data_IF_237802095368
#
_entry.id   IF_237802095368
#
_cell.length_a   1.000
_cell.length_b   1.000
_cell.length_c   1.000
_cell.angle_alpha   90.00
_cell.angle_beta   90.00
_cell.angle_gamma   90.00
#
_symmetry.space_group_name_H-M   'P 1'
#
loop_
_entity.id
_entity.type
_entity.pdbx_description
1 polymer ?
#
# COMPACT_ATOMS: atom_id res chain seq x y z
N UNK A 1 0.05 8.87 23.84
CA UNK A 1 1.22 9.26 24.06
C UNK A 1 1.45 8.69 25.26
N UNK A 2 2.97 8.90 25.86
CA UNK A 2 3.21 8.51 27.11
C UNK A 2 2.87 9.48 28.21
N UNK A 3 2.47 8.92 29.41
CA UNK A 3 2.20 10.43 30.74
C UNK A 3 2.67 10.08 31.41
N UNK A 4 3.30 11.23 31.86
CA UNK A 4 4.19 10.54 33.32
C UNK A 4 3.66 11.65 34.71
N UNK A 5 4.21 11.53 35.57
CA UNK A 5 4.59 12.05 36.92
C UNK A 5 5.69 11.99 37.47
N UNK A 6 5.62 13.28 37.83
CA UNK A 6 6.98 14.22 38.71
C UNK A 6 6.56 14.19 40.02
N UNK A 7 7.38 14.41 40.93
CA UNK A 7 8.14 14.88 42.43
C UNK A 7 8.88 15.85 41.93
N UNK A 8 9.01 17.19 42.40
CA UNK A 8 9.71 18.34 42.48
C UNK A 8 10.77 18.51 43.39
N UNK A 9 10.37 17.82 44.85
CA UNK A 9 11.02 17.74 46.17
C UNK A 9 11.54 16.79 46.50
N UNK A 10 12.28 15.64 46.05
CA UNK A 10 12.57 14.44 46.84
C UNK A 10 12.05 13.60 45.89
N UNK A 11 11.91 12.25 46.00
CA UNK A 11 12.27 10.77 44.74
C UNK A 11 11.18 9.81 45.08
N UNK A 12 10.60 9.34 43.96
CA UNK A 12 9.69 8.37 43.92
C UNK A 12 10.22 6.84 44.89
N UNK A 13 9.84 6.17 46.02
CA UNK A 13 10.22 4.96 46.32
C UNK A 13 9.49 4.14 45.39
N UNK A 14 8.16 4.25 45.27
CA UNK A 14 7.41 3.55 43.89
C UNK A 14 6.37 3.80 43.59
N UNK A 15 6.26 3.65 42.33
CA UNK A 15 4.42 4.45 41.47
C UNK A 15 4.53 3.25 40.64
N UNK A 16 2.66 3.20 40.99
CA UNK A 16 2.29 2.36 39.86
C UNK A 16 0.76 3.44 39.28
N UNK A 17 0.65 2.88 38.28
CA UNK A 17 -0.32 3.12 37.66
C UNK A 17 -1.51 2.04 36.82
N UNK A 18 -2.68 1.93 37.40
CA UNK A 18 -3.31 0.56 37.12
C UNK A 18 -4.63 1.47 36.15
N UNK A 19 -5.16 0.37 35.55
CA UNK A 19 -6.38 0.72 34.71
C UNK A 19 -7.90 0.53 35.80
N UNK A 20 -8.95 0.48 35.56
CA UNK A 20 -9.89 0.15 36.10
C UNK A 20 -10.40 -0.80 36.51
N UNK A 21 -9.65 -2.48 35.98
CA UNK A 21 -9.60 -3.46 36.01
C UNK A 21 -8.27 -3.79 36.90
N UNK A 22 -8.07 -2.63 37.42
CA UNK A 22 -6.59 -3.18 38.06
C UNK A 22 -5.42 -3.85 37.94
N UNK A 23 -5.10 -3.69 36.09
CA UNK A 23 -3.80 -3.97 35.70
C UNK A 23 -3.16 -3.10 35.54
N UNK A 24 -1.78 -3.01 35.74
CA UNK A 24 -0.88 -2.29 36.01
C UNK A 24 -0.50 -1.66 34.75
N UNK A 25 0.14 -0.71 34.45
CA UNK A 25 0.68 -0.20 33.64
C UNK A 25 2.28 -0.10 33.60
N UNK A 26 3.24 -0.93 32.68
CA UNK A 26 4.53 -0.33 32.48
C UNK A 26 5.06 0.50 32.42
N UNK A 27 5.91 1.24 33.25
CA UNK A 27 6.66 2.72 33.31
C UNK A 27 8.16 2.71 33.68
N UNK A 28 8.53 3.61 34.09
CA UNK A 28 10.14 3.67 34.26
C UNK A 28 10.41 4.73 35.13
N UNK A 29 11.32 5.04 35.60
CA UNK A 29 11.97 5.93 36.24
C UNK A 29 12.71 6.72 35.69
N UNK A 30 13.06 8.13 35.35
CA UNK A 30 14.22 8.42 35.24
C UNK A 30 15.37 7.83 36.48
N UNK A 31 16.36 8.78 36.01
CA UNK A 31 17.81 7.93 36.18
C UNK A 31 17.60 8.47 38.03
N UNK A 32 17.08 9.67 38.70
CA UNK A 32 17.20 9.93 39.99
C UNK A 32 16.06 9.93 40.52
N UNK A 33 15.23 9.59 39.71
CA UNK A 33 13.55 8.68 40.45
C UNK A 33 12.33 9.85 40.76
N UNK A 34 12.84 10.80 40.33
CA UNK A 34 11.87 12.62 40.07
C UNK A 34 10.79 12.54 39.05
N UNK A 35 10.85 11.08 38.16
CA UNK A 35 9.60 11.49 37.24
C UNK A 35 9.69 9.83 36.66
N UNK A 36 8.22 9.53 36.69
CA UNK A 36 8.23 8.47 36.59
C UNK A 36 6.91 8.14 34.88
N UNK A 37 7.36 7.53 34.13
CA UNK A 37 6.77 7.80 32.69
C UNK A 37 6.24 6.38 32.26
N UNK A 38 4.91 6.22 31.65
CA UNK A 38 4.17 4.99 31.08
C UNK A 38 5.42 4.35 29.80
N UNK A 39 5.35 3.39 29.41
CA UNK A 39 6.24 2.97 28.57
C UNK A 39 5.13 2.03 27.47
N UNK A 40 4.11 1.50 27.93
CA UNK A 40 3.15 0.78 26.97
C UNK A 40 1.85 1.96 26.31
N UNK A 41 1.08 1.88 25.11
CA UNK A 41 0.16 3.17 25.47
C UNK A 41 -1.18 2.28 26.33
N UNK A 42 -1.50 3.95 26.37
CA UNK A 42 -3.06 4.11 27.17
C UNK A 42 -4.43 3.32 26.12
N UNK A 43 -5.15 2.71 26.81
CA UNK A 43 -6.20 2.26 26.04
C UNK A 43 -7.20 3.86 26.32
N UNK A 44 -8.16 3.55 25.04
CA UNK A 44 -9.16 4.61 25.11
C UNK A 44 -10.25 4.69 25.70
N UNK A 45 -10.96 5.41 26.64
CA UNK A 45 -11.95 5.74 27.58
C UNK A 45 -11.86 4.43 28.53
N UNK A 46 -10.29 4.88 29.35
CA UNK A 46 -10.13 3.93 30.58
C UNK A 46 -9.72 5.06 31.38
N UNK A 47 -10.32 4.43 32.73
CA UNK A 47 -10.07 5.23 33.68
C UNK A 47 -8.80 4.74 34.54
N UNK A 48 -7.52 5.52 34.37
CA UNK A 48 -6.57 5.41 35.28
C UNK A 48 -6.27 6.03 36.52
N UNK A 49 -6.12 4.89 37.63
CA UNK A 49 -5.14 5.77 39.08
C UNK A 49 -4.06 5.11 39.39
N UNK A 50 -3.30 6.56 39.93
CA UNK A 50 -2.10 6.77 40.55
C UNK A 50 -1.81 5.94 41.79
N UNK A 51 -0.94 5.00 42.26
CA UNK A 51 -0.87 5.02 43.17
C UNK A 51 0.74 4.63 43.73
N UNK A 52 1.07 5.07 45.08
CA UNK A 52 2.57 4.86 45.53
C UNK A 52 2.91 5.75 46.18
N UNK A 53 4.58 6.15 46.55
CA UNK A 53 4.94 6.74 47.52
C UNK A 53 6.26 7.51 47.09
N UNK A 54 6.20 8.76 47.50
CA UNK A 54 7.45 9.60 47.05
C UNK A 54 7.74 9.96 48.42
N UNK A 55 9.39 10.38 48.38
CA UNK A 55 10.11 10.96 49.93
C UNK A 55 10.88 12.16 49.99
N UNK A 56 10.43 13.17 50.46
CA UNK A 56 11.13 14.60 50.58
C UNK A 56 12.26 14.48 51.14
N UNK A 57 12.81 15.76 50.93
CA UNK A 57 14.54 15.90 51.76
C UNK A 57 14.48 15.88 52.50
N UNK A 58 13.05 16.02 53.71
CA UNK A 58 13.12 16.03 55.11
C UNK A 58 12.92 14.85 55.80
N UNK A 59 12.87 13.71 54.50
CA UNK A 59 12.47 12.00 55.28
C UNK A 59 11.01 12.03 55.28
N UNK A 60 10.23 12.51 54.76
CA UNK A 60 8.96 12.31 55.07
C UNK A 60 7.97 12.14 53.67
N UNK A 61 7.34 11.02 53.88
CA UNK A 61 6.47 9.82 53.08
C UNK A 61 5.28 10.88 52.59
N UNK A 62 5.42 11.14 51.38
CA UNK A 62 4.34 11.61 50.90
C UNK A 62 3.56 10.27 49.49
N UNK A 63 2.17 10.00 49.97
CA UNK A 63 1.34 9.09 48.92
C UNK A 63 1.38 10.04 47.79
N UNK A 64 1.32 9.20 46.75
CA UNK A 64 0.74 9.26 45.22
C UNK A 64 -0.12 8.78 45.42
N UNK A 65 -0.99 9.78 44.87
CA UNK A 65 -2.39 9.59 44.52
C UNK A 65 -2.93 10.40 43.27
N UNK A 66 -3.92 9.74 42.20
CA UNK A 66 -4.45 10.57 41.57
C UNK A 66 -4.99 9.48 40.51
N UNK A 67 -6.20 10.14 40.12
CA UNK A 67 -7.11 9.80 38.85
C UNK A 67 -7.51 10.10 37.45
N UNK A 68 -7.22 9.89 36.46
CA UNK A 68 -7.72 10.27 35.35
C UNK A 68 -8.15 9.92 34.28
N UNK A 69 -9.16 9.80 32.85
CA UNK A 69 -9.47 9.17 32.45
C UNK A 69 -9.04 9.71 30.39
N UNK A 70 -8.96 8.12 29.96
CA UNK A 70 -8.30 8.92 28.67
C UNK A 70 -9.46 9.42 27.59
N UNK A 71 -8.90 9.72 27.02
CA UNK A 71 -9.88 10.08 25.83
C UNK A 71 -11.40 9.42 25.32
N UNK A 72 -12.32 9.67 25.23
CA UNK A 72 -13.68 9.44 24.93
C UNK A 72 -13.68 9.60 23.01
N UNK A 73 -13.57 8.65 22.03
CA UNK A 73 -13.72 9.10 20.88
C UNK A 73 -15.11 8.31 20.49
N UNK A 74 -15.57 9.57 19.48
CA UNK A 74 -16.91 9.29 19.13
C UNK A 74 -16.84 8.12 17.82
N UNK A 75 -15.24 7.93 17.19
CA UNK A 75 -15.04 7.14 15.78
C UNK A 75 -13.61 7.22 16.35
N UNK A 76 -13.09 5.55 15.75
CA UNK A 76 -12.05 5.24 15.68
C UNK A 76 -11.65 5.04 14.23
N UNK A 77 -11.02 5.14 13.86
CA UNK A 77 -10.61 5.29 12.26
C UNK A 77 -9.45 4.22 12.05
N UNK A 78 -9.32 3.25 11.34
CA UNK A 78 -8.01 2.03 11.23
C UNK A 78 -7.81 2.20 9.65
N UNK A 79 -6.47 1.75 9.87
CA UNK A 79 -5.64 2.31 8.10
C UNK A 79 -5.22 0.56 8.20
N UNK A 80 -4.91 0.70 6.66
CA UNK A 80 -4.39 -0.88 6.31
C UNK A 80 -3.02 -0.25 5.53
N UNK A 81 -2.22 -1.26 5.26
CA UNK A 81 -1.38 -1.42 4.20
C UNK A 81 -1.96 -2.47 3.40
N UNK A 82 -1.47 -2.01 1.74
CA UNK A 82 -2.18 -2.28 0.78
C UNK A 82 -1.20 -3.95 0.44
N UNK A 83 0.11 -3.76 0.61
CA UNK A 83 1.42 -4.90 0.80
C UNK A 83 1.41 -5.90 1.70
N UNK A 84 1.81 -6.48 2.08
CA UNK A 84 1.81 -7.51 3.54
C UNK A 84 3.57 -7.11 3.65
N UNK A 85 3.66 -7.76 5.08
CA UNK A 85 4.72 -6.79 5.50
C UNK A 85 5.97 -8.22 4.82
N UNK A 86 7.27 -8.19 4.56
CA UNK A 86 7.94 -8.95 4.37
C UNK A 86 7.95 -9.18 2.57
N UNK A 87 6.72 -8.73 1.89
CA UNK A 87 6.69 -8.55 0.47
C UNK A 87 8.17 -8.14 -0.18
N UNK A 88 8.12 -9.05 -1.34
CA UNK A 88 9.16 -8.55 -2.47
C UNK A 88 8.09 -7.81 -3.50
N UNK A 89 8.42 -6.74 -3.96
CA UNK A 89 7.52 -6.10 -5.14
C UNK A 89 9.07 -5.85 -5.87
N UNK A 90 8.22 -5.41 -7.32
CA UNK A 90 8.96 -4.57 -8.42
C UNK A 90 9.60 -2.71 -8.05
N UNK A 91 10.12 -2.59 -8.62
CA UNK A 91 10.73 -1.16 -8.77
C UNK A 91 9.55 -0.01 -9.15
N UNK A 92 8.39 -0.42 -9.25
CA UNK A 92 7.36 1.13 -9.49
C UNK A 92 6.03 0.94 -8.25
N UNK A 93 6.40 0.20 -7.07
CA UNK A 93 5.52 0.20 -6.19
C UNK A 93 5.22 1.02 -4.96
N UNK A 94 4.15 1.58 -5.80
CA UNK A 94 3.25 2.29 -5.07
C UNK A 94 3.61 1.79 -2.98
N UNK A 95 3.63 2.33 -2.03
CA UNK A 95 3.13 2.16 -0.95
C UNK A 95 1.73 2.92 -0.69
N UNK A 96 0.74 2.22 -0.25
CA UNK A 96 -0.52 2.73 -0.07
C UNK A 96 -1.44 2.41 1.39
N UNK A 97 -1.55 3.46 1.76
CA UNK A 97 -2.26 3.50 3.26
C UNK A 97 -4.07 3.41 2.69
N UNK A 98 -4.51 2.27 3.21
CA UNK A 98 -6.09 2.90 2.79
C UNK A 98 -7.14 2.75 4.41
N UNK A 99 -7.67 4.05 4.34
CA UNK A 99 -8.71 4.01 5.87
C UNK A 99 -9.99 3.99 5.52
N UNK A 100 -10.66 3.25 6.92
CA UNK A 100 -12.24 2.97 6.69
C UNK A 100 -12.99 4.38 6.84
N UNK A 101 -12.17 5.11 6.81
CA UNK A 101 -13.29 6.45 6.80
C UNK A 101 -12.31 8.06 6.12
N UNK A 102 -12.97 9.13 5.86
CA UNK A 102 -12.57 10.27 5.43
C UNK A 102 -11.45 10.78 6.66
N UNK A 103 -10.45 11.58 6.17
CA UNK A 103 -9.73 12.10 7.20
C UNK A 103 -9.98 13.48 7.17
N UNK A 104 -10.33 14.39 8.55
CA UNK A 104 -10.42 15.65 8.48
C UNK A 104 -8.67 16.26 8.42
N UNK A 105 -7.87 15.91 8.91
CA UNK A 105 -6.83 16.34 9.42
C UNK A 105 -5.62 15.38 8.77
N UNK A 106 -5.67 15.82 7.61
CA UNK A 106 -4.38 15.10 6.57
C UNK A 106 -2.88 15.80 6.97
N UNK A 107 -2.97 16.36 7.24
CA UNK A 107 -1.49 16.93 7.92
C UNK A 107 -0.60 16.55 9.20
N UNK A 108 -1.70 16.25 10.29
CA UNK A 108 -1.57 15.31 11.14
C UNK A 108 -1.32 13.35 10.85
N UNK A 109 -2.06 13.16 10.24
CA UNK A 109 -1.67 11.85 9.81
C UNK A 109 -0.50 11.98 8.84
N UNK A 110 -0.22 12.56 7.84
CA UNK A 110 1.03 12.67 7.15
C UNK A 110 2.09 12.36 8.46
N UNK A 111 2.33 13.32 8.78
CA UNK A 111 3.25 13.34 9.56
C UNK A 111 3.86 12.73 10.79
N UNK A 112 2.87 12.14 11.41
CA UNK A 112 3.15 10.79 11.77
C UNK A 112 3.55 9.37 11.28
N UNK A 113 3.60 9.18 10.09
CA UNK A 113 4.26 8.31 8.97
C UNK A 113 5.17 8.87 8.82
N UNK A 114 6.35 7.74 8.95
CA UNK A 114 7.64 7.81 8.81
C UNK A 114 8.41 6.63 8.25
N UNK A 115 9.00 6.73 6.74
CA UNK A 115 9.57 6.05 5.94
C UNK A 115 10.78 6.09 5.60
N UNK A 116 11.58 5.12 5.46
CA UNK A 116 12.92 4.97 5.35
C UNK A 116 13.36 4.03 4.67
N UNK A 117 14.56 4.28 3.40
CA UNK A 117 14.59 3.35 2.48
C UNK A 117 16.28 3.09 2.46
N UNK A 118 17.00 2.07 2.38
CA UNK A 118 17.88 1.26 2.29
C UNK A 118 18.50 0.52 0.84
N UNK A 119 19.15 1.34 -0.24
CA UNK A 119 19.70 2.82 -0.19
C UNK A 119 18.69 3.70 0.05
N UNK A 120 19.07 5.21 0.20
CA UNK A 120 18.33 6.10 0.40
C UNK A 120 17.59 6.75 -0.94
N UNK A 121 16.33 6.82 -0.67
CA UNK A 121 15.52 6.99 -2.34
C UNK A 121 14.72 8.35 -1.87
N UNK A 122 14.67 9.43 -2.95
CA UNK A 122 13.78 10.52 -2.77
C UNK A 122 12.45 9.79 -2.66
N UNK A 123 11.27 9.97 -2.18
CA UNK A 123 9.89 9.96 -2.81
C UNK A 123 8.92 10.81 -1.94
N UNK A 124 8.40 10.91 -2.24
CA UNK A 124 7.02 11.29 -1.21
C UNK A 124 5.29 11.08 -1.42
N UNK A 125 4.81 11.31 -0.47
CA UNK A 125 3.19 11.31 0.47
C UNK A 125 2.50 11.60 -1.05
N UNK A 126 1.32 11.61 -1.36
CA UNK A 126 0.39 12.27 -2.19
C UNK A 126 -1.10 11.40 -1.91
N UNK A 127 -1.88 12.72 -1.24
CA UNK A 127 -3.18 11.97 -0.89
C UNK A 127 -4.40 12.02 -2.56
N UNK A 128 -4.77 10.55 -2.40
CA UNK A 128 -5.66 10.83 -3.52
C UNK A 128 -7.15 11.04 -3.25
N UNK A 129 -7.92 11.08 -4.54
CA UNK A 129 -9.04 11.09 -3.91
C UNK A 129 -9.77 10.69 -2.68
N UNK A 130 -10.78 10.67 -2.38
CA UNK A 130 -11.22 9.66 -1.04
C UNK A 130 -12.32 8.39 -1.75
N UNK A 131 -12.30 7.54 -1.56
CA UNK A 131 -12.76 6.85 -2.29
C UNK A 131 -14.05 5.94 -1.17
N UNK A 132 -14.84 5.09 -1.82
CA UNK A 132 -16.15 4.89 -0.64
C UNK A 132 -15.74 4.26 0.26
N UNK A 133 -14.63 3.75 0.58
CA UNK A 133 -13.89 2.79 1.44
C UNK A 133 -13.63 4.19 2.63
N UNK A 134 -13.18 5.46 2.46
CA UNK A 134 -12.60 6.16 3.11
C UNK A 134 -11.14 7.38 2.07
N UNK A 135 -10.58 7.70 3.13
CA UNK A 135 -9.55 8.39 2.35
C UNK A 135 -8.08 7.27 2.42
N UNK A 136 -7.34 7.69 1.09
CA UNK A 136 -6.23 7.16 1.20
C UNK A 136 -5.06 7.91 0.61
N UNK A 137 -3.82 7.54 0.86
CA UNK A 137 -2.22 8.17 0.79
C UNK A 137 -1.67 6.98 0.25
N UNK A 138 -0.72 7.82 -0.89
CA UNK A 138 0.21 6.63 -1.46
C UNK A 138 1.00 7.14 -1.05
N UNK A 139 2.62 6.53 -1.35
CA UNK A 139 3.84 7.15 -1.53
C UNK A 139 4.39 6.41 -2.35
N UNK A 140 5.33 7.23 -3.34
CA UNK A 140 6.02 6.50 -4.54
C UNK A 140 7.18 7.42 -4.26
N UNK A 141 8.73 6.61 -4.78
CA UNK A 141 9.63 7.79 -5.21
C UNK A 141 9.65 8.57 -6.84
N UNK A 142 10.46 9.22 -6.62
CA UNK A 142 10.86 10.30 -7.73
C UNK A 142 10.83 9.40 -8.93
N UNK A 143 11.90 8.39 -9.01
CA UNK A 143 12.38 7.85 -10.40
C UNK A 143 11.71 5.84 -9.82
N UNK A 144 12.49 4.95 -10.69
CA UNK A 144 11.66 4.11 -10.24
C UNK A 144 12.70 3.12 -8.60
N UNK A 145 12.25 2.52 -8.19
CA UNK A 145 13.10 2.02 -6.90
C UNK A 145 14.49 1.71 -7.70
N UNK A 146 15.68 1.62 -6.91
CA UNK A 146 17.22 0.75 -7.65
C UNK A 146 16.77 -0.59 -6.79
N UNK A 147 16.84 -1.63 -7.46
CA UNK A 147 16.53 -3.19 -6.97
C UNK A 147 16.97 -3.53 -6.00
N UNK A 148 17.07 -4.04 -4.97
CA UNK A 148 17.67 -4.65 -3.66
C UNK A 148 17.33 -3.12 -2.60
N UNK A 149 16.27 -2.59 -3.00
CA UNK A 149 16.34 -1.42 -1.65
C UNK A 149 15.13 -2.38 -0.83
N UNK A 150 15.46 -1.95 0.42
CA UNK A 150 14.47 -2.35 1.75
C UNK A 150 13.95 -0.90 1.88
N UNK A 151 12.54 -1.08 2.16
CA UNK A 151 11.84 0.13 2.33
C UNK A 151 11.13 -0.43 3.96
N UNK A 152 10.93 0.29 4.76
CA UNK A 152 10.11 0.59 5.98
C UNK A 152 9.78 1.73 6.22
N UNK A 153 8.25 1.16 7.14
CA UNK A 153 7.14 2.54 7.21
C UNK A 153 6.93 2.41 8.40
N UNK A 154 6.71 3.38 8.82
CA UNK A 154 6.03 2.96 11.12
C UNK A 154 5.55 4.28 10.69
N UNK A 155 3.95 3.72 11.04
CA UNK A 155 2.65 4.94 11.29
C UNK A 155 2.10 5.08 12.68
N UNK A 156 2.77 6.10 13.55
CA UNK A 156 2.00 6.22 14.67
C UNK A 156 0.79 6.93 14.83
N UNK A 157 -0.16 6.20 14.36
CA UNK A 157 -1.29 6.53 14.58
C UNK A 157 -2.51 6.60 15.59
N UNK A 158 -2.04 5.64 16.69
CA UNK A 158 -2.67 5.38 17.93
C UNK A 158 -2.48 6.61 19.05
N UNK A 159 -3.84 6.84 19.28
CA UNK A 159 -4.18 7.99 20.17
C UNK A 159 -4.14 9.34 18.86
N UNK A 160 -3.67 9.38 18.28
CA UNK A 160 -3.66 10.59 17.07
C UNK A 160 -4.83 11.23 16.89
N UNK A 161 -5.45 12.20 16.88
CA UNK A 161 -6.24 13.28 16.31
C UNK A 161 -6.26 13.21 14.95
N UNK A 162 -7.22 12.00 14.26
CA UNK A 162 -7.67 12.50 12.71
C UNK A 162 -8.67 13.59 12.32
N UNK A 163 -8.72 14.30 13.58
CA UNK A 163 -10.01 15.60 13.18
C UNK A 163 -11.34 15.21 13.62
N UNK A 164 -12.32 15.83 13.75
CA UNK A 164 -13.28 16.36 13.87
C UNK A 164 -14.28 15.19 14.90
N UNK A 165 -12.89 14.85 16.41
CA UNK A 165 -13.17 13.77 17.24
C UNK A 165 -12.95 12.58 16.67
N UNK A 166 -12.52 12.28 16.02
CA UNK A 166 -11.97 10.99 15.21
C UNK A 166 -10.41 10.59 15.59
N UNK A 167 -9.95 9.90 16.02
CA UNK A 167 -8.84 9.11 16.63
C UNK A 167 -8.05 7.82 15.63
N UNK A 168 -6.74 8.19 15.48
CA UNK A 168 -5.97 6.62 14.92
C UNK A 168 -6.53 5.36 16.05
N UNK A 169 -6.70 4.13 15.34
CA UNK A 169 -7.20 2.97 16.09
C UNK A 169 -6.36 2.38 16.70
N UNK A 170 -4.80 2.39 16.17
CA UNK A 170 -3.58 1.45 16.21
C UNK A 170 -2.76 2.05 14.69
N UNK A 171 -1.65 1.87 15.70
CA UNK A 171 -0.02 2.25 15.16
C UNK A 171 0.22 0.84 14.27
N UNK A 172 0.84 1.24 12.91
CA UNK A 172 1.05 0.19 11.72
C UNK A 172 2.27 0.49 11.62
N UNK A 173 3.21 -0.99 10.80
CA UNK A 173 4.28 -0.91 10.33
C UNK A 173 4.13 -1.80 9.15
N UNK A 174 5.06 -1.54 8.11
CA UNK A 174 5.34 -2.09 7.10
C UNK A 174 6.76 -2.56 6.93
N UNK A 175 7.64 -3.53 6.49
CA UNK A 175 8.96 -3.66 5.66
C UNK A 175 8.56 -4.55 5.11
N UNK A 176 9.44 -3.92 3.29
CA UNK A 176 9.36 -4.47 1.87
C UNK A 176 10.65 -4.58 1.00
N UNK A 177 10.70 -5.67 0.69
CA UNK A 177 12.20 -5.34 -0.10
C UNK A 177 11.56 -5.15 -1.56
N UNK A 178 12.41 -4.31 -2.63
CA UNK A 178 12.05 -4.20 -4.08
C UNK A 178 12.97 -4.99 -4.37
N UNK A 179 12.16 -6.12 -5.66
CA UNK A 179 13.02 -7.19 -6.01
C UNK A 179 13.66 -6.54 -7.35
N UNK A 180 13.89 -7.18 -8.54
CA UNK A 180 14.54 -7.03 -9.49
C UNK A 180 14.08 -5.83 -10.52
N UNK A 181 14.84 -5.15 -11.17
CA UNK A 181 14.41 -3.86 -12.03
C UNK A 181 13.48 -5.02 -13.27
N UNK A 182 12.77 -4.73 -13.39
CA UNK A 182 11.87 -5.41 -14.60
C UNK A 182 10.89 -4.27 -15.00
N UNK A 183 10.95 -3.96 -15.93
CA UNK A 183 10.53 -3.17 -17.00
C UNK A 183 9.97 -3.86 -18.22
N UNK A 184 8.34 -3.20 -18.52
CA UNK A 184 7.83 -3.51 -19.75
C UNK A 184 7.48 -2.39 -20.54
N UNK A 185 8.10 -2.72 -21.71
CA UNK A 185 7.71 -1.37 -22.83
C UNK A 185 6.68 -2.10 -23.96
N UNK A 186 5.50 -1.11 -24.09
CA UNK A 186 4.80 -1.56 -24.77
C UNK A 186 4.33 -0.30 -25.63
N UNK A 187 4.79 -0.50 -26.82
CA UNK A 187 4.29 0.34 -27.89
C UNK A 187 3.32 -0.07 -28.69
N UNK A 188 2.09 0.78 -29.00
CA UNK A 188 1.03 0.65 -29.14
C UNK A 188 1.01 0.04 -30.98
N UNK A 189 2.14 1.20 -31.88
CA UNK A 189 2.10 0.81 -32.77
C UNK A 189 2.86 0.32 -33.65
N UNK A 190 3.63 -0.92 -32.58
CA UNK A 190 4.65 -1.79 -32.98
C UNK A 190 4.28 -3.05 -32.72
N UNK A 191 2.92 -3.11 -32.54
CA UNK A 191 1.96 -4.45 -31.83
C UNK A 191 3.08 -5.50 -31.32
N UNK A 192 4.02 -4.92 -30.49
CA UNK A 192 4.56 -5.40 -29.60
C UNK A 192 5.15 -5.31 -28.32
N UNK A 193 5.66 -6.06 -27.28
CA UNK A 193 5.53 -5.97 -25.96
C UNK A 193 6.75 -6.20 -25.93
N UNK A 194 7.65 -5.64 -25.22
CA UNK A 194 8.85 -6.24 -25.00
C UNK A 194 9.12 -6.20 -23.19
N UNK A 195 9.38 -7.20 -22.89
CA UNK A 195 9.99 -7.39 -20.91
C UNK A 195 11.99 -6.82 -21.08
N UNK A 196 11.93 -5.74 -20.48
CA UNK A 196 13.36 -5.74 -20.01
C UNK A 196 13.38 -6.13 -18.59
N UNK A 197 15.20 -6.78 -18.12
CA UNK A 197 15.77 -6.70 -17.01
C UNK A 197 16.92 -6.23 -17.12
N UNK A 198 16.97 -4.77 -16.17
CA UNK A 198 18.06 -4.60 -15.73
C UNK A 198 18.03 -3.31 -17.26
N UNK A 199 19.12 -3.67 -17.96
CA UNK A 199 19.35 -2.65 -19.33
C UNK A 199 18.96 -3.52 -20.54
N UNK A 200 18.54 -5.11 -20.46
CA UNK A 200 18.82 -6.12 -21.74
C UNK A 200 17.09 -6.29 -21.97
N UNK A 201 17.06 -6.41 -23.01
CA UNK A 201 15.79 -7.12 -23.91
C UNK A 201 15.95 -8.59 -23.19
N UNK A 202 14.73 -9.21 -22.31
CA UNK A 202 14.92 -10.89 -22.29
C UNK A 202 13.54 -11.41 -22.67
N UNK A 203 12.52 -10.64 -23.23
CA UNK A 203 11.27 -10.77 -23.96
C UNK A 203 10.82 -9.87 -24.39
N UNK A 204 10.60 -10.22 -26.08
CA UNK A 204 10.40 -9.64 -27.03
C UNK A 204 9.08 -10.05 -28.00
N UNK A 205 7.53 -9.99 -27.46
CA UNK A 205 6.34 -10.58 -28.10
C UNK A 205 5.62 -9.96 -28.87
N UNK A 206 4.77 -10.92 -29.98
CA UNK A 206 3.64 -10.16 -30.45
C UNK A 206 2.84 -9.65 -30.03
N UNK A 207 2.18 -8.56 -30.08
CA UNK A 207 0.46 -8.60 -29.35
C UNK A 207 -0.55 -7.78 -30.23
N UNK A 208 -1.66 -7.76 -29.61
CA UNK A 208 -2.29 -6.53 -29.57
C UNK A 208 -3.18 -5.86 -28.59
N UNK A 209 -3.14 -4.78 -29.07
CA UNK A 209 -3.62 -3.78 -28.14
C UNK A 209 -5.63 -3.35 -28.46
N UNK A 210 -5.63 -2.70 -27.87
CA UNK A 210 -6.72 -1.88 -27.76
C UNK A 210 -7.03 -1.02 -28.97
N UNK A 211 -8.35 -1.74 -29.39
CA UNK A 211 -8.83 -1.08 -31.14
C UNK A 211 -8.78 0.21 -31.22
N UNK A 212 -9.13 1.32 -30.20
CA UNK A 212 -9.50 2.39 -30.23
C UNK A 212 -10.33 2.77 -31.34
N UNK A 213 -11.27 2.27 -31.40
CA UNK A 213 -12.69 2.51 -32.08
C UNK A 213 -13.42 3.17 -31.36
N UNK A 214 -13.23 3.17 -29.70
CA UNK A 214 -14.00 3.62 -28.89
C UNK A 214 -13.00 3.98 -27.45
N UNK A 215 -13.54 5.37 -27.32
CA UNK A 215 -12.64 5.46 -25.43
C UNK A 215 -12.43 4.28 -24.70
N UNK A 216 -13.64 3.19 -24.30
CA UNK A 216 -13.35 1.97 -23.42
C UNK A 216 -12.15 0.95 -24.23
N UNK A 217 -11.87 1.00 -25.60
CA UNK A 217 -11.41 0.21 -26.07
C UNK A 217 -9.78 0.74 -26.29
N UNK A 218 -9.79 1.77 -25.77
CA UNK A 218 -7.86 2.27 -25.50
C UNK A 218 -6.99 1.98 -24.65
N UNK A 219 -6.33 1.05 -24.99
CA UNK A 219 -5.21 0.72 -23.77
C UNK A 219 -4.53 2.40 -23.78
N UNK A 220 -4.48 2.41 -22.31
CA UNK A 220 -4.47 3.69 -21.85
C UNK A 220 -2.51 4.25 -21.87
N UNK A 221 -2.63 4.87 -22.42
CA UNK A 221 -0.84 5.37 -22.31
C UNK A 221 -0.54 5.93 -20.91
N UNK A 222 0.60 5.48 -20.53
CA UNK A 222 1.70 6.26 -19.53
C UNK A 222 1.81 5.06 -18.88
N UNK A 223 2.57 5.58 -17.63
CA UNK A 223 3.20 3.97 -16.85
C UNK A 223 1.85 3.41 -15.86
N UNK A 224 1.93 2.13 -16.26
CA UNK A 224 0.56 1.31 -15.29
C UNK A 224 1.54 0.59 -14.42
N UNK A 225 1.14 0.00 -13.61
CA UNK A 225 1.35 -1.31 -12.94
C UNK A 225 1.04 -2.15 -12.47
N UNK A 226 1.61 -3.22 -12.55
CA UNK A 226 1.57 -5.03 -12.00
C UNK A 226 0.68 -4.79 -10.55
N UNK A 227 -0.38 -5.20 -10.41
CA UNK A 227 -1.07 -4.90 -9.22
C UNK A 227 -1.48 -6.55 -8.84
N UNK A 228 -2.12 -7.36 -10.01
CA UNK A 228 -2.83 -8.77 -9.33
C UNK A 228 -2.37 -9.48 -11.05
N UNK A 229 -2.42 -10.96 -10.71
CA UNK A 229 -1.96 -11.95 -11.30
C UNK A 229 -2.77 -13.36 -11.14
N UNK A 230 -3.26 -13.82 -12.17
CA UNK A 230 -4.18 -14.91 -12.35
C UNK A 230 -3.49 -16.02 -13.45
N UNK A 231 -3.40 -17.19 -12.94
CA UNK A 231 -3.24 -18.47 -14.45
C UNK A 231 -4.86 -18.61 -14.93
N UNK A 232 -5.88 -18.22 -14.25
CA UNK A 232 -7.04 -18.39 -14.99
C UNK A 232 -8.42 -17.09 -14.38
N UNK A 233 -8.92 -16.12 -15.20
CA UNK A 233 -9.29 -15.46 -15.14
C UNK A 233 -10.55 -15.42 -15.83
N UNK A 234 -12.16 -15.02 -15.02
CA UNK A 234 -13.03 -14.97 -15.93
C UNK A 234 -13.28 -13.45 -15.92
N UNK A 235 -13.48 -12.77 -17.11
CA UNK A 235 -13.63 -11.47 -17.69
C UNK A 235 -15.07 -11.42 -18.09
N UNK A 236 -15.57 -10.31 -17.49
CA UNK A 236 -16.99 -9.99 -18.00
C UNK A 236 -17.04 -8.36 -18.49
N UNK A 237 -17.70 -7.97 -19.46
CA UNK A 237 -18.10 -6.62 -19.62
C UNK A 237 -19.13 -6.94 -20.47
N UNK A 238 -20.58 -6.21 -20.09
CA UNK A 238 -21.68 -6.78 -21.27
C UNK A 238 -21.70 -5.36 -21.94
N UNK A 239 -21.23 -4.19 -21.52
CA UNK A 239 -21.37 -3.45 -22.73
C UNK A 239 -20.04 -3.62 -23.98
N UNK A 240 -19.44 -4.48 -23.52
CA UNK A 240 -18.20 -4.85 -24.68
C UNK A 240 -18.66 -5.87 -25.55
N UNK A 241 -19.58 -6.43 -24.88
CA UNK A 241 -20.58 -8.00 -25.70
C UNK A 241 -19.62 -9.12 -25.12
N UNK A 242 -19.39 -9.61 -23.79
CA UNK A 242 -19.02 -10.61 -23.73
C UNK A 242 -18.97 -10.95 -22.04
N UNK A 243 -19.85 -12.05 -21.68
CA UNK A 243 -19.45 -12.35 -20.58
C UNK A 243 -18.81 -13.59 -19.83
N UNK A 244 -18.29 -13.73 -18.84
CA UNK A 244 -17.51 -14.99 -18.34
C UNK A 244 -16.34 -15.47 -19.37
N UNK A 245 -16.01 -14.70 -20.54
CA UNK A 245 -14.92 -15.18 -20.81
C UNK A 245 -13.79 -15.86 -20.35
N UNK A 246 -13.03 -16.47 -20.12
CA UNK A 246 -12.08 -17.21 -19.62
C UNK A 246 -10.61 -16.78 -20.37
N UNK A 247 -9.95 -16.36 -19.45
CA UNK A 247 -8.50 -15.81 -20.01
C UNK A 247 -7.73 -16.73 -19.04
N UNK A 248 -6.41 -17.13 -19.96
CA UNK A 248 -5.40 -17.21 -18.64
C UNK A 248 -4.26 -16.45 -19.19
N UNK A 249 -3.45 -16.78 -17.73
CA UNK A 249 -1.98 -16.01 -17.46
C UNK A 249 -2.24 -14.68 -17.36
N UNK A 250 -3.29 -14.18 -16.88
CA UNK A 250 -3.83 -12.42 -17.04
C UNK A 250 -2.68 -11.70 -15.85
N UNK A 251 -2.45 -10.89 -15.98
CA UNK A 251 -1.65 -9.82 -15.34
C UNK A 251 -2.39 -8.72 -15.31
N UNK A 252 -2.64 -8.29 -14.58
CA UNK A 252 -3.29 -6.80 -13.93
C UNK A 252 -2.73 -5.85 -14.17
N UNK A 253 -3.11 -4.72 -15.44
CA UNK A 253 -1.85 -3.85 -15.12
C UNK A 253 -2.93 -1.87 -15.00
N UNK A 254 -3.84 -2.21 -14.66
CA UNK A 254 -5.18 -0.87 -14.38
C UNK A 254 -6.60 -1.54 -13.78
N UNK A 255 -7.11 -0.75 -12.73
CA UNK A 255 -8.45 -1.59 -12.06
C UNK A 255 -9.55 -0.92 -13.28
N UNK A 256 -9.15 0.03 -14.76
CA UNK A 256 -10.13 0.13 -15.76
C UNK A 256 -10.30 -0.92 -16.58
N UNK A 257 -9.70 -2.19 -16.31
CA UNK A 257 -9.78 -4.06 -16.94
C UNK A 257 -9.29 -3.80 -17.95
N UNK A 258 -7.60 -3.35 -17.61
CA UNK A 258 -6.85 -3.55 -18.60
C UNK A 258 -5.71 -4.85 -17.96
N UNK A 259 -5.81 -5.67 -18.90
CA UNK A 259 -4.44 -7.06 -18.79
C UNK A 259 -3.59 -7.38 -19.58
N UNK A 260 -2.43 -7.44 -19.31
CA UNK A 260 -1.34 -8.70 -20.64
C UNK A 260 -2.11 -9.93 -19.87
N UNK A 261 -2.79 -10.87 -21.43
CA UNK A 261 -3.01 -12.19 -20.91
C UNK A 261 -2.97 -13.09 -22.25
N UNK A 262 -3.10 -14.05 -21.96
CA UNK A 262 -3.05 -15.01 -23.30
C UNK A 262 -4.48 -14.75 -24.19
N UNK A 263 -4.67 -14.59 -25.37
CA UNK A 263 -6.01 -14.70 -26.10
C UNK A 263 -5.27 -15.29 -27.45
N UNK A 264 -5.85 -16.39 -27.68
CA UNK A 264 -5.80 -17.55 -28.66
C UNK A 264 -6.55 -16.76 -30.09
N UNK A 265 -7.72 -16.58 -29.71
CA UNK A 265 -8.69 -16.16 -30.34
C UNK A 265 -8.21 -14.60 -31.29
N UNK A 266 -7.41 -13.97 -30.63
CA UNK A 266 -6.46 -12.52 -31.60
C UNK A 266 -5.48 -13.06 -32.33
N UNK A 267 -5.08 -14.35 -31.98
CA UNK A 267 -3.68 -14.77 -32.76
C UNK A 267 -3.12 -14.28 -34.44
N UNK A 268 -4.16 -14.06 -35.10
CA UNK A 268 -4.15 -13.09 -36.49
C UNK A 268 -3.54 -12.06 -36.41
N UNK A 269 -4.17 -11.14 -35.63
CA UNK A 269 -3.94 -10.07 -35.26
C UNK A 269 -2.36 -9.63 -34.23
N UNK A 270 -1.99 -10.52 -33.58
CA UNK A 270 -0.87 -10.15 -32.62
C UNK A 270 0.23 -10.07 -33.64
N UNK A 271 0.85 -9.14 -33.29
CA UNK A 271 2.16 -8.77 -34.07
C UNK A 271 1.41 -7.91 -35.49
N UNK A 272 0.19 -7.74 -35.52
CA UNK A 272 0.08 -6.96 -37.07
C UNK A 272 -0.95 -5.61 -36.93
N UNK A 273 -2.02 -5.75 -35.99
CA UNK A 273 -3.07 -5.22 -35.99
C UNK A 273 -3.55 -5.23 -34.18
N UNK A 274 -4.57 -4.18 -34.03
CA UNK A 274 -4.92 -3.88 -32.58
C UNK A 274 -6.74 -4.00 -32.61
N UNK A 275 -7.04 -5.38 -31.97
CA UNK A 275 -8.42 -5.56 -31.96
C UNK A 275 -9.16 -5.92 -30.83
N UNK A 276 -7.98 -5.32 -29.63
CA UNK A 276 -8.88 -5.66 -28.36
C UNK A 276 -9.74 -4.33 -27.45
N UNK A 277 -10.44 -4.93 -26.64
CA UNK A 277 -10.99 -3.54 -25.67
C UNK A 277 -10.34 -3.13 -24.52
N UNK A 278 -9.11 -2.96 -24.62
CA UNK A 278 -8.24 -2.62 -24.07
C UNK A 278 -6.61 -3.22 -23.64
N UNK A 279 -7.12 -4.92 -23.61
CA UNK A 279 -5.93 -5.33 -22.83
C UNK A 279 -5.11 -5.57 -23.90
N UNK A 280 -3.70 -6.07 -23.32
CA UNK A 280 -2.71 -6.42 -24.69
C UNK A 280 -2.56 -8.22 -24.63
N UNK A 281 -3.03 -8.52 -25.43
CA UNK A 281 -3.42 -9.91 -25.97
C UNK A 281 -2.35 -10.78 -26.84
N UNK A 282 -1.64 -11.89 -25.96
CA UNK A 282 -0.34 -12.53 -26.44
C UNK A 282 -0.76 -13.74 -26.50
N UNK A 283 -0.08 -14.66 -27.45
CA UNK A 283 -0.22 -16.08 -27.39
C UNK A 283 -0.17 -16.61 -25.81
N UNK A 284 -0.76 -18.02 -26.08
CA UNK A 284 -0.59 -18.44 -24.53
C UNK A 284 0.56 -18.92 -24.07
N UNK A 285 1.47 -19.42 -25.06
CA UNK A 285 2.98 -19.76 -24.51
C UNK A 285 3.59 -18.24 -24.16
N UNK A 286 3.78 -17.26 -24.91
CA UNK A 286 4.39 -15.77 -24.19
C UNK A 286 3.63 -15.10 -22.96
N UNK A 287 2.20 -15.70 -22.84
CA UNK A 287 1.78 -14.89 -21.74
C UNK A 287 2.00 -15.71 -20.46
N UNK A 288 2.21 -16.85 -20.51
CA UNK A 288 2.84 -17.56 -19.80
C UNK A 288 4.17 -17.41 -19.24
N UNK A 289 5.01 -16.96 -20.00
CA UNK A 289 6.10 -17.05 -19.64
C UNK A 289 6.15 -15.41 -19.22
N UNK A 290 5.35 -14.22 -19.32
CA UNK A 290 5.26 -12.90 -18.85
C UNK A 290 5.24 -12.95 -17.39
N UNK A 291 3.92 -13.98 -17.79
CA UNK A 291 2.81 -14.03 -16.16
C UNK A 291 4.07 -14.78 -15.25
N UNK A 292 5.27 -15.59 -15.79
CA UNK A 292 6.25 -16.26 -14.84
C UNK A 292 6.67 -15.52 -13.70
N UNK A 293 7.44 -14.36 -14.31
CA UNK A 293 8.01 -13.38 -14.23
C UNK A 293 7.93 -12.35 -13.38
N UNK A 294 6.16 -11.48 -14.01
CA UNK A 294 5.40 -10.46 -13.63
C UNK A 294 5.23 -10.85 -11.79
N UNK A 295 5.54 -9.43 -11.06
CA UNK A 295 5.34 -9.20 -9.76
C UNK A 295 4.64 -7.84 -9.34
N UNK A 296 3.75 -7.96 -8.43
CA UNK A 296 3.44 -6.69 -8.13
C UNK A 296 4.51 -5.28 -7.84
N UNK A 297 3.90 -4.34 -8.63
CA UNK A 297 4.78 -2.92 -8.36
C UNK A 297 5.56 -3.05 -9.81
N UNK A 298 5.66 -4.16 -10.43
CA UNK A 298 6.54 -3.87 -12.02
C UNK A 298 5.89 -3.22 -12.38
N UNK A 299 6.26 -1.99 -13.20
CA UNK A 299 5.94 -0.84 -14.58
C UNK A 299 5.65 -1.72 -15.71
N UNK A 300 4.60 -0.87 -16.26
CA UNK A 300 4.18 -1.16 -17.60
C UNK A 300 4.18 -0.16 -18.52
N UNK A 301 5.07 0.34 -19.14
CA UNK A 301 5.50 1.99 -20.08
C UNK A 301 4.39 1.42 -21.24
N UNK A 302 3.43 2.09 -21.55
CA UNK A 302 2.48 2.23 -22.80
C UNK A 302 2.75 3.69 -22.85
N UNK A 303 3.23 3.10 -24.58
CA UNK A 303 2.86 4.17 -25.29
C UNK A 303 2.71 4.52 -26.73
N UNK A 304 2.32 5.75 -27.72
CA UNK A 304 1.73 5.84 -29.07
C UNK A 304 0.42 5.36 -28.69
N UNK A 305 -0.50 5.17 -27.77
CA UNK A 305 -1.78 5.57 -27.10
C UNK A 305 -2.93 6.98 -27.54
N UNK A 306 -3.99 6.93 -27.55
CA UNK A 306 -4.36 8.14 -28.18
C UNK A 306 -5.19 9.39 -26.22
N UNK A 307 -5.15 8.07 -25.49
CA UNK A 307 -5.74 8.31 -24.10
C UNK A 307 -4.80 8.32 -22.75
N UNK A 308 -4.35 9.33 -22.02
CA UNK A 308 -3.80 8.92 -20.80
C UNK A 308 -4.54 8.35 -20.19
N UNK A 309 -3.88 7.27 -19.10
CA UNK A 309 -3.82 6.56 -17.87
C UNK A 309 -4.11 8.06 -17.01
N UNK A 310 -4.93 7.83 -15.98
CA UNK A 310 -5.43 9.15 -14.95
C UNK A 310 -6.40 8.31 -13.71
N UNK A 311 -6.51 9.26 -12.97
CA UNK A 311 -7.72 8.76 -12.10
C UNK A 311 -8.57 8.05 -12.06
N UNK A 312 -9.67 8.52 -13.47
CA UNK A 312 -10.71 7.94 -13.77
C UNK A 312 -10.41 5.87 -14.63
N UNK A 313 -9.25 5.48 -14.56
CA UNK A 313 -8.47 4.33 -14.54
C UNK A 313 -8.25 3.72 -13.73
N UNK A 314 -8.61 4.37 -12.00
CA UNK A 314 -8.19 2.92 -11.23
C UNK A 314 -7.47 3.37 -9.97
N UNK A 315 -6.92 2.97 -9.30
CA UNK A 315 -6.70 3.13 -7.62
C UNK A 315 -4.97 3.92 -7.66
N UNK A 316 -4.17 3.04 -9.24
CA UNK A 316 -2.56 2.75 -9.02
C UNK A 316 -2.61 3.51 -10.11
N UNK A 317 -2.69 5.02 -10.45
CA UNK A 317 -1.85 6.16 -11.47
C UNK A 317 -1.02 6.86 -10.87
N UNK A 318 -0.31 6.28 -10.12
CA UNK A 318 0.49 7.49 -9.47
C UNK A 318 1.86 7.67 -10.37
N UNK A 319 1.67 6.78 -10.99
CA UNK A 319 3.41 7.26 -12.20
C UNK A 319 2.70 8.01 -13.53
N UNK A 320 1.44 8.20 -13.68
CA UNK A 320 1.03 8.82 -14.76
C UNK A 320 0.48 10.59 -14.72
N UNK A 321 1.15 10.60 -13.17
CA UNK A 321 1.28 12.48 -12.34
C UNK A 321 2.26 12.64 -12.62
N UNK A 322 2.83 14.18 -13.06
CA UNK A 322 4.79 14.26 -12.86
C UNK A 322 4.89 14.12 -11.27
N UNK A 323 6.44 14.86 -11.44
CA UNK A 323 6.97 14.71 -10.31
C UNK A 323 6.02 15.94 -9.17
N UNK A 324 6.25 17.29 -9.41
CA UNK A 324 5.66 18.35 -9.30
C UNK A 324 4.30 18.80 -8.48
N UNK A 325 3.53 17.40 -9.44
CA UNK A 325 2.45 17.84 -9.38
C UNK A 325 1.76 16.47 -8.06
N UNK A 326 2.62 15.71 -7.95
CA UNK A 326 2.53 14.57 -7.20
C UNK A 326 2.96 14.85 -5.60
N UNK A 327 4.48 16.15 -5.48
CA UNK A 327 4.65 16.22 -4.36
C UNK A 327 3.56 17.32 -3.50
N UNK A 328 2.62 18.20 -4.69
CA UNK A 328 2.02 19.23 -4.54
C UNK A 328 0.63 18.84 -3.93
N UNK A 329 0.31 17.10 -3.71
CA UNK A 329 -0.72 16.25 -3.44
C UNK A 329 -0.10 15.99 -1.98
N UNK A 330 0.71 16.29 -1.34
CA UNK A 330 0.87 16.16 -0.21
C UNK A 330 0.51 17.27 1.12
N UNK A 331 -0.39 16.91 2.21
CA UNK A 331 -0.53 17.63 3.18
C UNK A 331 0.61 17.96 3.75
N UNK A 332 1.68 18.09 3.61
CA UNK A 332 2.61 18.90 4.18
C UNK A 332 3.35 19.62 3.22
N UNK A 333 3.78 20.92 3.98
CA UNK A 333 4.88 21.78 3.08
C UNK A 333 5.62 21.04 2.21
N UNK A 334 5.42 21.15 0.72
CA UNK A 334 7.06 20.71 -0.19
C UNK A 334 8.65 21.29 0.86
N UNK A 335 9.52 20.46 0.98
CA UNK A 335 10.49 20.48 1.06
C UNK A 335 11.21 22.04 0.42
N UNK A 336 11.42 23.12 1.09
CA UNK A 336 12.22 24.67 0.70
C UNK A 336 12.88 24.60 -0.69
N UNK A 337 13.26 23.37 -1.30
CA UNK A 337 13.82 23.46 -2.76
C UNK A 337 13.15 23.74 -3.94
N UNK A 338 11.74 23.55 -4.02
CA UNK A 338 10.93 23.39 -5.06
C UNK A 338 10.07 24.42 -5.21
N UNK A 339 10.36 25.63 -6.28
CA UNK A 339 9.08 26.42 -6.93
C UNK A 339 7.78 26.08 -7.34
N UNK A 340 6.61 26.36 -6.74
CA UNK A 340 5.08 26.03 -7.05
C UNK A 340 4.88 25.82 -8.75
N UNK A 341 5.00 24.43 -9.28
CA UNK A 341 4.44 24.11 -10.76
C UNK A 341 2.83 24.85 -10.81
N UNK A 342 2.55 25.24 -11.87
CA UNK A 342 1.10 25.82 -12.10
C UNK A 342 0.37 24.56 -11.94
N UNK A 343 -1.15 24.71 -11.34
CA UNK A 343 -2.09 24.10 -11.21
C UNK A 343 -2.62 23.64 -12.71
N UNK A 344 -3.01 22.32 -12.74
CA UNK A 344 -3.63 21.85 -13.98
C UNK A 344 -5.25 21.79 -13.12
N UNK A 345 -5.63 21.87 -13.59
CA UNK A 345 -7.46 22.20 -13.26
C UNK A 345 -7.83 19.85 -13.94
N UNK A 346 -8.05 19.84 -12.47
CA UNK A 346 -8.10 18.37 -12.12
C UNK A 346 -9.87 18.51 -13.02
N UNK A 347 -10.05 17.97 -14.25
CA UNK A 347 -11.61 18.06 -14.77
C UNK A 347 -11.95 16.90 -13.81
N UNK A 348 -13.87 17.18 -13.48
CA UNK A 348 -14.06 16.50 -12.57
C UNK A 348 -14.24 14.89 -12.97
N UNK A 349 -14.50 13.84 -12.53
CA UNK A 349 -13.94 12.42 -12.90
C UNK A 349 -16.12 12.52 -13.98
N UNK A 350 -15.61 12.18 -15.76
CA UNK A 350 -16.32 11.10 -16.29
C UNK A 350 -16.56 9.59 -16.14
N UNK A 351 -17.98 9.58 -15.20
CA UNK A 351 -18.46 8.02 -14.43
C UNK A 351 -18.10 7.22 -15.51
N UNK A 352 -17.77 6.44 -15.75
CA UNK A 352 -17.55 4.95 -16.92
C UNK A 352 -18.83 4.35 -16.52
N UNK A 353 -19.39 4.81 -17.00
CA UNK A 353 -20.67 3.38 -17.38
C UNK A 353 -20.77 2.28 -17.53
N UNK A 354 -19.37 2.03 -17.99
CA UNK A 354 -18.89 1.03 -18.71
C UNK A 354 -18.09 -0.31 -18.14
N UNK A 355 -17.68 -0.09 -17.10
CA UNK A 355 -16.36 -0.47 -16.02
C UNK A 355 -16.65 -2.03 -16.37
N UNK A 356 -15.86 -2.76 -16.49
CA UNK A 356 -15.97 -4.45 -16.43
C UNK A 356 -17.00 -4.89 -15.10
N UNK A 357 -17.62 -5.61 -14.90
CA UNK A 357 -18.09 -6.42 -13.69
C UNK A 357 -17.37 -7.12 -13.56
N UNK A 358 -16.05 -7.66 -12.79
CA UNK A 358 -15.40 -8.49 -12.13
C UNK A 358 -16.30 -9.72 -11.53
N UNK A 359 -16.78 -10.65 -11.80
CA UNK A 359 -17.26 -12.16 -11.49
C UNK A 359 -16.04 -12.61 -11.38
N UNK A 360 -15.59 -13.13 -10.09
CA UNK A 360 -14.80 -14.68 -10.11
C UNK A 360 -13.91 -14.59 -8.30
N UNK A 361 -14.08 -15.76 -8.24
CA UNK A 361 -13.29 -15.92 -7.24
C UNK A 361 -11.95 -15.67 -6.76
N UNK A 362 -11.35 -15.27 -6.34
CA UNK A 362 -10.00 -15.20 -6.91
C UNK A 362 -9.24 -16.21 -6.19
N UNK A 363 -8.53 -17.45 -6.97
CA UNK A 363 -7.26 -18.02 -6.34
C UNK A 363 -5.99 -17.60 -5.89
N UNK A 364 -5.94 -17.03 -5.17
CA UNK A 364 -4.58 -16.00 -4.72
C UNK A 364 -4.02 -17.35 -4.43
N UNK A 365 -2.54 -17.65 -5.23
CA UNK A 365 -1.57 -17.87 -4.71
C UNK A 365 -0.86 -17.81 -4.12
N UNK A 366 -0.85 -17.84 -2.51
CA UNK A 366 0.32 -17.28 -1.45
C UNK A 366 1.34 -18.42 -1.64
N UNK A 367 2.30 -18.26 -1.84
CA UNK A 367 3.69 -19.10 -1.85
C UNK A 367 3.97 -19.36 -0.40
N UNK A 368 3.15 -20.40 0.49
CA UNK A 368 4.11 -19.98 1.46
C UNK A 368 4.85 -21.01 1.59
N UNK A 369 6.25 -21.10 1.87
CA UNK A 369 7.30 -22.10 1.83
C UNK A 369 6.56 -22.61 3.41
N UNK A 370 6.42 -24.03 3.04
CA UNK A 370 6.55 -24.86 4.12
C UNK A 370 8.12 -25.77 4.43
N UNK A 371 8.78 -25.58 5.36
CA UNK A 371 9.84 -26.45 5.78
C UNK A 371 8.54 -27.43 6.46
N UNK A 372 9.65 -28.19 5.84
CA UNK A 372 9.49 -29.95 6.27
C UNK A 372 10.10 -30.63 7.35
N UNK A 373 9.78 -30.19 8.77
CA UNK A 373 10.33 -31.05 9.64
C UNK A 373 9.88 -32.49 9.66
N UNK A 374 10.68 -33.32 9.02
CA UNK A 374 10.52 -34.69 9.15
C UNK A 374 10.21 -35.67 10.45
N UNK A 375 9.48 -36.16 10.80
CA UNK A 375 9.33 -37.14 11.82
C UNK A 375 10.04 -38.07 11.87
N UNK A 376 10.63 -38.76 12.24
CA UNK A 376 11.47 -40.16 12.56
C UNK A 376 10.34 -41.10 13.03
N UNK A 377 9.80 -42.40 12.59
CA UNK A 377 8.99 -43.24 13.14
C UNK A 377 9.69 -44.36 13.21
N UNK A 378 10.17 -45.24 14.63
CA UNK A 378 10.60 -46.43 14.31
C UNK A 378 9.78 -47.47 13.96
N UNK A 379 10.06 -47.83 12.97
CA UNK A 379 9.33 -49.53 13.00
C UNK A 379 9.09 -50.49 14.07
N UNK A 380 7.88 -50.86 14.25
CA UNK A 380 7.63 -52.54 15.19
C UNK A 380 6.77 -53.21 14.04
N UNK A 381 7.24 -54.54 13.37
CA UNK A 381 5.62 -55.41 13.22
C UNK A 381 5.86 -56.47 14.44
N UNK A 382 4.36 -56.98 14.24
CA UNK A 382 4.46 -58.03 14.68
C UNK A 382 3.65 -58.90 13.46
N UNK A 383 3.33 -59.79 12.92
CA UNK A 383 3.11 -60.64 12.24
C UNK A 383 1.73 -61.55 12.75
N UNK A 384 1.33 -62.50 11.60
CA UNK A 384 -0.18 -63.47 12.18
C UNK A 384 -0.71 -63.08 10.38
#
# INVERSE_FOLDING_TARGET
APISVEVSDGWFQHVTLTNSSGKPVAGAFNQDRTVYTTTEPLGYETTYTWSGSAVGHDGKAIPVAGKFSTVSTTKKIDGGFQLADGQTVGVAAPIIIQFDAPISDKAAVEKAISITTEPPVEGSWAWLPDEAKGARIHYRSREYYPAGTTVNVDAKFYGLPFGEGAYGAQDMSLKIQIGRKQVVRAEVSSHRIQVLRDEGVIMDFACSYGEADKARNVTRNGIHVVTEKYSDFYMSNPAAGYTNAHERWAVRISNNGEFIHANPSSAGAQGNSNVTNGCINLSTGDAEQYYSTAIYGDPVEVTGSSIQLSYSDGDIWDWAVDWDTWVAMSALPPPTAHAPASQIPVTAPVTPSDAPTLSGTPTTTTSSGTTTTSPTTSSSSPGG
#
